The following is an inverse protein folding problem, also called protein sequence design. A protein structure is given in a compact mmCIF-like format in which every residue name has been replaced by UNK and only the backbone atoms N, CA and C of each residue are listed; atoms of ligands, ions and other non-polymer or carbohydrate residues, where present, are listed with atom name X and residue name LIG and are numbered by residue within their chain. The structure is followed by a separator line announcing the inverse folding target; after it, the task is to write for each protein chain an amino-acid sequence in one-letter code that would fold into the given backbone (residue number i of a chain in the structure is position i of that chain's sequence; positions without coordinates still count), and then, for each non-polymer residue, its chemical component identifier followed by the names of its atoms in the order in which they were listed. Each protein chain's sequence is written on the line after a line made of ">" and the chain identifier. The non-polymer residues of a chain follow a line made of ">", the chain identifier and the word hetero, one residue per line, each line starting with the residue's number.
data_IF_895711650337
#
_entry.id   IF_895711650337
#
_cell.length_a   1.000
_cell.length_b   1.000
_cell.length_c   1.000
_cell.angle_alpha   90.00
_cell.angle_beta   90.00
_cell.angle_gamma   90.00
#
_symmetry.space_group_name_H-M   'P 1'
#
loop_
_entity.id
_entity.type
_entity.pdbx_description
1 polymer ?
#
# COMPACT_ATOMS: atom_id res chain seq x y z
N UNK A 1 -10.25 24.67 0.74
CA UNK A 1 -10.00 24.99 -0.38
C UNK A 1 -11.05 24.36 -1.13
N UNK A 2 -11.79 25.06 -2.54
CA UNK A 2 -12.42 24.13 -3.52
C UNK A 2 -11.66 23.03 -3.80
N UNK A 3 -11.74 21.83 -4.28
CA UNK A 3 -11.28 20.58 -4.74
C UNK A 3 -11.65 20.22 -5.64
N UNK A 4 -11.02 19.89 -6.90
CA UNK A 4 -10.73 19.15 -8.29
C UNK A 4 -10.18 17.90 -8.16
N UNK A 5 -11.40 17.03 -8.24
CA UNK A 5 -10.71 15.65 -7.95
C UNK A 5 -10.24 15.09 -9.36
N UNK A 6 -9.12 14.39 -9.95
CA UNK A 6 -8.86 13.78 -11.21
C UNK A 6 -8.58 12.18 -10.83
N UNK A 7 -8.80 11.73 -11.24
CA UNK A 7 -9.05 10.07 -11.57
C UNK A 7 -8.64 9.47 -13.15
N UNK A 8 -8.44 8.25 -12.74
CA UNK A 8 -7.97 7.10 -14.36
C UNK A 8 -6.42 7.73 -14.59
N UNK A 9 -5.38 8.52 -13.93
CA UNK A 9 -4.16 8.53 -14.31
C UNK A 9 -3.58 7.88 -13.77
N UNK A 10 -2.43 7.14 -14.35
CA UNK A 10 -1.15 6.11 -13.70
C UNK A 10 0.19 6.79 -13.28
N UNK A 11 0.50 6.10 -12.03
CA UNK A 11 1.27 6.74 -11.32
C UNK A 11 2.28 7.41 -11.73
N UNK A 12 3.09 6.98 -13.01
CA UNK A 12 3.84 7.82 -13.80
C UNK A 12 3.67 9.13 -14.77
N UNK A 13 2.22 9.34 -15.02
CA UNK A 13 1.58 10.47 -15.61
C UNK A 13 1.14 11.64 -14.62
N UNK A 14 0.44 10.81 -13.51
CA UNK A 14 0.03 11.70 -11.74
C UNK A 14 1.10 12.36 -11.46
N UNK A 15 1.93 11.85 -10.98
CA UNK A 15 3.98 12.04 -10.68
C UNK A 15 3.97 13.83 -12.04
N UNK A 16 4.19 13.09 -13.23
CA UNK A 16 4.44 14.18 -13.88
C UNK A 16 3.19 15.26 -14.48
N UNK A 17 2.43 15.23 -13.86
CA UNK A 17 1.42 16.01 -14.10
C UNK A 17 1.32 17.16 -12.60
N UNK A 18 1.54 16.33 -11.32
CA UNK A 18 2.21 17.08 -10.26
C UNK A 18 3.02 17.99 -10.57
N UNK A 19 4.46 17.19 -10.82
CA UNK A 19 5.92 18.25 -11.58
C UNK A 19 5.78 19.28 -12.08
N UNK A 20 4.73 19.47 -13.27
CA UNK A 20 4.16 20.19 -13.95
C UNK A 20 3.21 21.22 -13.89
N UNK A 21 2.70 21.05 -12.26
CA UNK A 21 1.55 21.99 -11.75
C UNK A 21 0.66 21.75 -12.14
N UNK A 22 -0.03 20.66 -13.06
CA UNK A 22 -1.22 20.19 -13.59
C UNK A 22 -2.31 19.52 -12.54
N UNK A 23 -1.65 19.42 -11.77
CA UNK A 23 -2.16 18.64 -10.46
C UNK A 23 -1.42 19.56 -9.07
N UNK A 24 -2.39 19.67 -7.93
CA UNK A 24 -1.76 20.32 -6.56
C UNK A 24 -1.21 20.06 -5.67
N UNK A 25 -1.82 18.48 -5.68
CA UNK A 25 -1.76 17.48 -4.55
C UNK A 25 -1.76 15.73 -5.51
N UNK A 26 -1.05 15.30 -4.67
CA UNK A 26 -1.14 13.44 -5.07
C UNK A 26 -0.53 12.82 -4.04
N UNK A 27 -1.21 11.82 -3.51
CA UNK A 27 -0.84 10.56 -3.28
C UNK A 27 -0.30 9.29 -3.89
N UNK A 28 1.01 9.08 -3.76
CA UNK A 28 1.78 8.48 -4.40
C UNK A 28 2.32 7.18 -3.56
N UNK A 29 3.04 6.14 -3.91
CA UNK A 29 3.56 5.03 -2.62
C UNK A 29 4.81 5.12 -3.18
N UNK A 30 5.49 5.53 -1.89
CA UNK A 30 7.09 5.43 -1.69
C UNK A 30 8.32 4.79 -2.29
N UNK A 31 7.86 2.95 -2.73
CA UNK A 31 8.59 2.33 -3.40
C UNK A 31 8.05 2.60 -5.09
N UNK A 32 6.94 3.00 -5.51
CA UNK A 32 6.39 2.71 -6.30
C UNK A 32 7.45 4.57 -7.24
N UNK A 33 7.79 5.38 -6.62
CA UNK A 33 8.26 7.02 -7.06
C UNK A 33 10.25 6.02 -6.64
N UNK A 34 10.46 5.91 -5.79
CA UNK A 34 12.09 4.86 -6.01
C UNK A 34 12.44 4.45 -6.69
N UNK A 35 11.62 2.54 -6.87
CA UNK A 35 11.66 2.18 -8.16
C UNK A 35 11.61 2.46 -9.91
N UNK A 36 10.61 3.46 -9.80
CA UNK A 36 9.73 3.95 -11.33
C UNK A 36 10.67 5.55 -11.72
N UNK A 37 10.57 6.47 -10.63
CA UNK A 37 10.43 7.96 -11.34
C UNK A 37 12.22 7.98 -10.89
N UNK A 38 12.76 7.80 -9.56
CA UNK A 38 13.92 7.50 -9.58
C UNK A 38 14.95 6.45 -10.27
N UNK A 39 14.37 5.41 -10.31
CA UNK A 39 14.99 4.29 -11.03
C UNK A 39 16.10 3.66 -9.84
N UNK A 40 15.55 3.33 -9.03
CA UNK A 40 16.71 2.37 -8.13
C UNK A 40 16.06 1.34 -7.89
N UNK A 41 17.02 0.45 -7.66
CA UNK A 41 16.92 -1.33 -7.23
C UNK A 41 17.01 -2.22 -6.23
N UNK A 42 17.37 -1.05 -5.00
CA UNK A 42 18.06 -0.99 -4.12
C UNK A 42 16.57 -0.73 -2.98
N UNK A 43 16.44 -1.19 -1.86
CA UNK A 43 15.63 -1.81 -0.93
C UNK A 43 15.96 -0.63 0.90
N UNK A 44 16.51 0.31 0.95
CA UNK A 44 16.49 1.16 1.76
C UNK A 44 15.48 0.97 3.07
N UNK A 45 16.01 1.35 4.30
CA UNK A 45 15.19 1.14 5.38
C UNK A 45 14.13 2.27 5.24
N UNK A 46 13.29 2.34 5.42
CA UNK A 46 11.88 3.09 5.08
C UNK A 46 12.21 4.87 5.77
N UNK A 47 13.02 4.89 6.63
CA UNK A 47 13.48 6.09 6.75
C UNK A 47 14.67 6.80 5.70
N UNK A 48 15.09 6.27 5.38
CA UNK A 48 16.47 6.42 4.51
C UNK A 48 15.44 6.61 3.23
N UNK A 49 14.61 5.52 2.75
CA UNK A 49 13.91 5.81 1.44
C UNK A 49 13.33 6.91 1.41
N UNK A 50 12.47 7.52 2.53
CA UNK A 50 11.71 8.68 2.75
C UNK A 50 12.78 10.08 2.40
N UNK A 51 13.95 9.94 3.34
CA UNK A 51 14.48 11.61 2.96
C UNK A 51 15.29 11.15 1.59
N UNK A 52 15.43 10.01 1.11
CA UNK A 52 16.24 10.03 -0.37
C UNK A 52 15.11 10.36 -1.27
N UNK A 53 13.91 10.04 -1.44
CA UNK A 53 12.76 10.61 -2.08
C UNK A 53 12.82 12.18 -1.88
N UNK A 54 12.30 12.71 -0.45
CA UNK A 54 12.81 14.37 -0.50
C UNK A 54 13.83 15.10 -1.26
N UNK A 55 15.19 14.46 -0.96
CA UNK A 55 16.36 15.09 -1.49
C UNK A 55 16.23 15.10 -3.22
N UNK A 56 15.42 14.00 -3.12
CA UNK A 56 15.34 13.93 -5.09
C UNK A 56 14.16 15.03 -5.55
N UNK A 57 13.56 14.91 -4.93
CA UNK A 57 12.34 15.78 -5.06
C UNK A 57 12.68 17.21 -4.91
N UNK A 58 13.58 17.67 -3.88
CA UNK A 58 13.96 19.07 -3.92
C UNK A 58 15.17 19.48 -5.05
N UNK A 59 16.19 18.59 -5.45
CA UNK A 59 17.23 18.74 -6.32
C UNK A 59 16.50 18.73 -7.77
N UNK A 60 15.57 17.84 -8.28
CA UNK A 60 14.67 17.37 -9.45
C UNK A 60 13.45 18.53 -9.90
N UNK A 61 12.71 17.49 -9.17
CA UNK A 61 11.07 17.69 -10.03
C UNK A 61 10.69 18.85 -8.80
N UNK A 62 11.72 19.57 -8.33
CA UNK A 62 11.01 20.67 -6.92
C UNK A 62 9.56 20.64 -6.36
N UNK A 63 9.11 19.21 -6.81
CA UNK A 63 7.69 18.85 -5.70
C UNK A 63 7.94 18.79 -4.03
N UNK A 64 6.95 18.89 -3.49
CA UNK A 64 7.64 18.50 -2.09
C UNK A 64 6.75 17.34 -1.14
N UNK A 65 7.33 16.81 -0.57
CA UNK A 65 6.87 15.71 0.59
C UNK A 65 6.63 16.42 1.70
N UNK A 66 4.94 16.31 2.09
CA UNK A 66 4.37 16.46 3.10
C UNK A 66 4.81 15.80 4.23
N UNK A 67 4.73 14.34 3.96
CA UNK A 67 4.56 12.81 5.17
C UNK A 67 4.00 11.99 4.32
N UNK A 68 4.38 11.20 5.60
CA UNK A 68 3.42 9.33 4.83
C UNK A 68 2.05 9.23 5.53
N UNK A 69 1.11 8.81 4.70
CA UNK A 69 -0.08 8.54 5.62
C UNK A 69 -0.56 7.86 6.75
N UNK A 70 0.34 6.80 7.03
CA UNK A 70 0.25 6.10 7.98
C UNK A 70 -0.14 4.45 7.51
N UNK A 71 -0.37 3.90 6.19
CA UNK A 71 -0.49 2.81 5.77
C UNK A 71 0.45 2.58 4.39
N UNK A 72 0.42 1.31 4.42
CA UNK A 72 1.29 1.42 3.10
C UNK A 72 0.17 0.07 2.20
N UNK A 73 0.61 0.14 1.22
CA UNK A 73 0.42 -0.41 -0.14
C UNK A 73 1.25 -1.52 -1.01
N UNK A 74 1.48 -2.44 0.16
CA UNK A 74 2.65 -3.25 -0.84
C UNK A 74 1.78 -4.80 -1.20
N UNK A 75 3.13 -5.51 -1.54
CA UNK A 75 2.17 -6.75 -1.69
C UNK A 75 2.96 -7.45 -0.26
N UNK A 76 2.22 -8.51 0.24
CA UNK A 76 1.86 -9.76 1.04
C UNK A 76 1.56 -10.35 0.58
N UNK A 77 1.99 -11.42 1.51
CA UNK A 77 1.09 -13.06 1.79
C UNK A 77 0.41 -12.79 3.03
N UNK A 78 -0.93 -13.54 2.53
CA UNK A 78 -1.66 -13.53 3.33
C UNK A 78 -2.42 -14.96 3.74
N UNK A 79 -2.89 -15.25 4.61
CA UNK A 79 -3.33 -16.80 5.00
C UNK A 79 -4.31 -16.63 5.67
N UNK A 80 -5.51 -17.77 6.05
CA UNK A 80 -6.48 -17.49 6.80
C UNK A 80 -5.72 -17.78 8.67
N UNK A 81 -6.65 -16.92 9.22
CA UNK A 81 -6.57 -16.99 10.91
C UNK A 81 -6.30 -18.47 11.95
N UNK A 82 -6.94 -19.53 11.16
CA UNK A 82 -6.43 -20.94 11.85
C UNK A 82 -5.68 -21.33 11.54
N UNK A 83 -4.51 -20.87 10.61
CA UNK A 83 -3.45 -21.66 9.87
C UNK A 83 -2.49 -20.86 11.13
N UNK A 84 -2.60 -20.54 12.02
CA UNK A 84 -1.69 -20.26 13.36
C UNK A 84 -0.47 -19.32 12.57
N UNK A 85 -0.13 -19.28 11.44
CA UNK A 85 1.37 -18.71 10.92
C UNK A 85 0.97 -17.03 10.94
N UNK A 86 2.01 -16.64 11.71
CA UNK A 86 2.21 -14.99 11.81
C UNK A 86 3.30 -13.97 10.43
N UNK A 87 4.58 -15.03 10.65
CA UNK A 87 5.57 -14.32 9.55
C UNK A 87 6.31 -15.57 8.72
N UNK A 88 6.91 -14.25 7.51
CA UNK A 88 7.38 -15.43 6.72
C UNK A 88 8.12 -16.04 6.46
N UNK A 89 8.66 -16.38 7.49
CA UNK A 89 9.68 -17.09 8.44
C UNK A 89 9.12 -18.58 8.94
N UNK A 90 7.75 -18.60 9.83
CA UNK A 90 7.58 -19.75 9.81
C UNK A 90 6.31 -20.20 8.57
N UNK A 91 6.09 -19.46 7.75
CA UNK A 91 5.76 -20.36 6.42
C UNK A 91 7.29 -20.37 5.66
N UNK A 92 7.69 -20.21 6.13
CA UNK A 92 9.10 -20.99 4.45
C UNK A 92 9.45 -22.43 5.41
N UNK A 93 9.20 -22.94 6.65
CA UNK A 93 9.08 -24.29 7.24
C UNK A 93 7.55 -25.21 6.79
N UNK A 94 6.79 -24.37 6.32
CA UNK A 94 5.56 -25.12 5.97
C UNK A 94 5.44 -24.79 4.90
N UNK A 95 5.82 -23.96 4.20
CA UNK A 95 5.87 -23.82 2.47
C UNK A 95 6.28 -25.00 1.55
N UNK A 96 6.97 -25.96 1.44
CA UNK A 96 7.06 -27.51 0.99
C UNK A 96 5.67 -28.19 1.11
N UNK A 97 4.66 -27.86 1.72
CA UNK A 97 3.36 -28.62 2.01
C UNK A 97 2.29 -27.68 1.82
N UNK A 98 2.37 -26.44 1.49
CA UNK A 98 1.32 -25.58 1.12
C UNK A 98 0.99 -25.02 -0.10
N UNK A 99 0.07 -24.63 -0.82
CA UNK A 99 -0.11 -23.94 -1.96
C UNK A 99 -0.57 -22.56 -2.35
N UNK A 100 0.47 -21.76 -2.76
CA UNK A 100 0.09 -20.12 -3.39
C UNK A 100 -0.60 -20.20 -4.26
N UNK A 101 -1.79 -19.00 -3.62
CA UNK A 101 -2.37 -18.41 -5.02
C UNK A 101 -1.52 -17.29 -5.42
N UNK A 102 -1.75 -16.77 -6.46
CA UNK A 102 -0.90 -15.58 -6.58
C UNK A 102 -2.32 -14.59 -7.54
N UNK A 103 -1.58 -13.43 -7.45
CA UNK A 103 -2.19 -12.85 -8.74
C UNK A 103 -1.58 -12.86 -9.79
N UNK A 104 -1.90 -12.73 -10.96
CA UNK A 104 -1.60 -12.68 -12.39
C UNK A 104 -0.15 -12.37 -12.69
N UNK A 105 0.63 -11.35 -12.05
CA UNK A 105 1.77 -10.51 -12.05
C UNK A 105 2.68 -11.20 -11.06
N UNK A 106 2.23 -11.35 -9.88
CA UNK A 106 2.78 -11.70 -8.77
C UNK A 106 4.37 -12.28 -8.99
N UNK A 107 4.12 -13.77 -9.51
CA UNK A 107 4.93 -14.81 -9.76
C UNK A 107 6.21 -14.54 -10.61
N UNK A 108 5.67 -13.00 -11.32
CA UNK A 108 6.92 -12.25 -12.12
C UNK A 108 7.46 -11.01 -11.67
N UNK A 109 7.25 -10.97 -10.66
CA UNK A 109 7.51 -9.70 -10.17
C UNK A 109 8.98 -9.91 -9.22
N UNK A 110 9.30 -8.38 -9.00
CA UNK A 110 11.09 -8.74 -8.55
C UNK A 110 10.54 -8.87 -7.04
N UNK A 111 9.55 -8.61 -6.29
CA UNK A 111 8.84 -8.74 -4.81
C UNK A 111 8.83 -10.12 -4.66
N UNK A 112 8.40 -11.16 -5.12
CA UNK A 112 8.15 -12.61 -5.26
C UNK A 112 10.02 -13.15 -5.23
N UNK A 113 10.78 -12.64 -6.23
CA UNK A 113 12.06 -12.97 -6.50
C UNK A 113 12.85 -12.78 -4.95
N UNK A 114 12.07 -11.53 -4.79
CA UNK A 114 13.08 -11.23 -3.37
C UNK A 114 12.51 -12.19 -2.14
N UNK A 115 11.49 -12.52 -2.07
CA UNK A 115 10.95 -13.13 -0.97
C UNK A 115 11.83 -14.40 -0.96
N UNK A 116 11.95 -15.32 -2.38
CA UNK A 116 12.13 -16.45 -2.39
C UNK A 116 13.70 -16.39 -1.81
N UNK A 117 14.24 -15.27 -2.56
CA UNK A 117 15.74 -15.58 -1.96
C UNK A 117 16.07 -15.11 -1.00
N UNK A 118 15.09 -14.46 0.63
CA UNK A 118 15.24 -13.78 1.75
C UNK A 118 14.92 -15.36 2.25
N UNK A 119 13.92 -15.80 2.00
CA UNK A 119 12.78 -16.56 3.22
C UNK A 119 13.44 -18.16 2.14
N UNK A 120 14.04 -18.50 1.16
CA UNK A 120 13.79 -20.14 0.71
C UNK A 120 12.02 -20.26 0.40
N UNK A 121 11.72 -19.77 -0.05
CA UNK A 121 10.12 -20.18 -0.31
C UNK A 121 10.18 -21.15 -0.83
N UNK A 122 9.63 -22.46 -0.76
CA UNK A 122 9.52 -23.44 -1.81
C UNK A 122 7.99 -23.74 -1.92
N UNK A 123 6.87 -23.57 -2.12
CA UNK A 123 5.91 -24.29 -2.18
C UNK A 123 5.38 -25.54 -2.95
N UNK A 124 4.47 -25.53 -2.34
CA UNK A 124 4.17 -27.37 -3.10
C UNK A 124 3.83 -27.55 -4.64
N UNK A 125 2.92 -26.04 -5.06
CA UNK A 125 2.18 -25.52 -5.86
C UNK A 125 2.17 -24.12 -6.03
N UNK A 126 1.81 -23.33 -6.79
CA UNK A 126 1.74 -22.07 -7.13
C UNK A 126 1.01 -21.82 -8.40
N UNK A 127 -0.02 -21.02 -8.12
CA UNK A 127 -1.00 -21.12 -9.08
C UNK A 127 -1.16 -19.54 -9.36
N UNK A 128 -1.77 -18.66 -10.69
CA UNK A 128 -2.03 -17.29 -10.94
C UNK A 128 -3.41 -17.67 -10.64
N UNK A 129 -4.20 -16.58 -10.73
CA UNK A 129 -5.52 -16.24 -10.23
C UNK A 129 -6.07 -15.23 -10.77
N UNK A 130 -6.84 -14.94 -11.24
CA UNK A 130 -7.69 -13.54 -11.30
C UNK A 130 -7.71 -13.26 -9.58
N UNK A 131 -7.63 -11.84 -9.10
CA UNK A 131 -7.40 -11.52 -7.94
C UNK A 131 -9.18 -11.78 -6.90
N UNK A 132 -10.17 -11.42 -7.97
CA UNK A 132 -11.04 -12.16 -6.94
C UNK A 132 -11.13 -13.61 -7.01
N UNK A 133 -10.99 -14.48 -7.63
CA UNK A 133 -10.58 -16.20 -7.68
C UNK A 133 -9.38 -16.39 -6.52
N UNK A 134 -8.66 -15.44 -6.50
CA UNK A 134 -7.31 -15.99 -5.78
C UNK A 134 -8.21 -16.04 -4.27
N UNK A 135 -8.99 -14.87 -3.71
CA UNK A 135 -9.37 -15.16 -2.67
C UNK A 135 -10.70 -16.36 -1.67
N UNK A 136 -11.10 -16.59 -3.35
CA UNK A 136 -11.71 -18.03 -3.00
C UNK A 136 -11.22 -19.15 -2.96
N UNK A 137 -10.09 -18.71 -3.55
CA UNK A 137 -9.44 -20.16 -3.69
C UNK A 137 -9.16 -20.37 -2.37
N UNK A 138 -8.88 -19.30 -1.37
CA UNK A 138 -7.99 -19.46 -0.08
C UNK A 138 -9.16 -20.22 0.80
N UNK A 139 -10.48 -19.04 0.47
CA UNK A 139 -11.69 -19.51 1.49
C UNK A 139 -11.72 -20.99 1.15
N UNK A 140 -11.68 -21.65 -0.09
CA UNK A 140 -12.44 -22.70 -0.47
C UNK A 140 -11.08 -24.00 0.07
N UNK A 141 -10.26 -23.47 0.09
CA UNK A 141 -9.14 -24.38 0.79
C UNK A 141 -8.15 -24.52 -0.50
N UNK A 142 -8.73 -24.21 -1.65
CA UNK A 142 -7.78 -24.45 -3.05
C UNK A 142 -6.46 -24.03 -2.86
N UNK A 143 -6.01 -23.14 -2.22
CA UNK A 143 -4.68 -22.37 -1.74
C UNK A 143 -4.92 -21.71 -0.67
N UNK A 144 -3.76 -22.19 0.45
CA UNK A 144 -3.37 -22.17 1.95
C UNK A 144 -2.64 -20.66 1.67
N UNK A 145 -1.86 -19.99 1.15
CA UNK A 145 -1.62 -18.81 0.97
C UNK A 145 -1.86 -17.98 -0.07
N UNK A 146 -2.02 -16.67 -0.20
CA UNK A 146 -2.44 -15.63 -1.00
C UNK A 146 -1.34 -14.48 -1.64
N UNK A 147 -1.14 -14.44 -2.51
CA UNK A 147 -0.36 -12.85 -2.18
C UNK A 147 -1.45 -11.81 -2.21
N UNK A 148 -1.13 -10.45 -1.85
CA UNK A 148 -2.37 -9.37 -1.06
C UNK A 148 -1.48 -8.12 -1.44
N UNK A 149 -2.25 -7.24 -1.79
CA UNK A 149 -1.96 -5.37 -0.94
C UNK A 149 -2.37 -5.49 0.70
N UNK A 150 -1.45 -5.30 1.22
CA UNK A 150 -1.43 -4.94 2.32
C UNK A 150 -2.32 -4.18 2.82
N UNK A 151 -3.11 -2.92 2.23
CA UNK A 151 -4.16 -2.11 2.86
C UNK A 151 -5.74 -3.12 1.69
N UNK A 152 -5.73 -4.37 1.04
CA UNK A 152 -6.85 -4.28 0.42
C UNK A 152 -7.92 -5.09 1.86
N UNK A 153 -9.06 -4.26 1.04
CA UNK A 153 -10.53 -4.34 2.48
C UNK A 153 -10.98 -6.10 2.26
N UNK A 154 -10.75 -6.91 1.38
CA UNK A 154 -10.94 -8.12 1.81
C UNK A 154 -10.09 -9.14 2.90
N UNK A 155 -9.15 -8.48 3.23
CA UNK A 155 -8.25 -9.04 4.66
C UNK A 155 -9.26 -8.89 5.41
N UNK A 156 -9.59 -7.52 5.78
CA UNK A 156 -10.75 -7.51 6.92
C UNK A 156 -12.07 -8.07 6.53
N UNK A 157 -12.18 -8.24 5.21
CA UNK A 157 -13.82 -9.13 5.71
C UNK A 157 -13.16 -10.38 5.74
N UNK A 158 -12.17 -11.10 5.57
CA UNK A 158 -12.39 -12.48 5.02
C UNK A 158 -11.18 -13.13 6.41
N UNK A 159 -11.14 -12.11 7.46
CA UNK A 159 -10.24 -11.92 8.45
C UNK A 159 -9.33 -12.95 8.55
N UNK A 160 -8.66 -12.25 7.23
CA UNK A 160 -6.97 -12.63 6.80
C UNK A 160 -6.11 -12.00 7.75
N UNK A 161 -5.09 -12.89 7.68
CA UNK A 161 -3.65 -12.60 8.65
C UNK A 161 -2.26 -12.41 7.47
N UNK A 162 -2.14 -10.97 7.42
CA UNK A 162 -1.10 -10.26 6.56
C UNK A 162 0.21 -11.26 7.36
N UNK A 163 1.15 -11.92 6.67
CA UNK A 163 2.21 -12.45 7.13
C UNK A 163 3.48 -11.19 7.14
N UNK A 164 4.22 -11.57 8.68
CA UNK A 164 4.78 -9.76 8.92
C UNK A 164 6.27 -10.14 7.78
N UNK A 165 6.81 -9.67 7.18
CA UNK A 165 8.08 -9.39 7.16
C UNK A 165 9.35 -9.60 7.59
N UNK A 166 10.10 -9.61 8.37
CA UNK A 166 10.89 -9.39 9.71
C UNK A 166 12.42 -9.20 8.38
N UNK A 167 12.81 -9.86 7.59
CA UNK A 167 13.54 -9.73 6.88
C UNK A 167 13.43 -8.13 5.87
N UNK A 168 12.54 -7.89 5.73
CA UNK A 168 12.44 -6.96 4.87
C UNK A 168 12.34 -6.87 3.38
N UNK A 169 12.41 -8.08 2.96
CA UNK A 169 12.71 -8.20 1.44
C UNK A 169 11.45 -7.92 0.45
N UNK A 170 10.32 -7.51 1.09
CA UNK A 170 9.24 -6.52 0.13
C UNK A 170 9.67 -4.93 0.35
N UNK A 171 10.10 -4.10 -0.67
CA UNK A 171 10.08 -2.58 -0.64
C UNK A 171 9.29 -2.53 0.06
N UNK A 172 9.17 -1.05 0.60
CA UNK A 172 8.46 -0.08 1.17
C UNK A 172 7.89 1.01 0.18
N UNK A 173 6.29 0.47 0.49
CA UNK A 173 5.46 1.41 -0.27
C UNK A 173 4.20 2.14 0.66
N UNK A 174 4.64 2.79 1.98
CA UNK A 174 4.71 4.33 2.28
C UNK A 174 3.25 4.54 1.43
N UNK A 175 1.91 5.23 1.07
CA UNK A 175 1.40 6.03 1.05
C UNK A 175 2.05 7.12 1.41
N UNK A 176 2.59 8.28 0.40
CA UNK A 176 2.73 9.44 0.57
C UNK A 176 2.58 10.39 0.20
N UNK A 177 1.88 11.89 0.81
CA UNK A 177 1.00 13.03 0.11
C UNK A 177 2.52 14.01 -0.01
N UNK A 178 2.07 14.25 -1.62
CA UNK A 178 2.64 14.96 -2.27
C UNK A 178 2.05 16.55 -2.63
N UNK A 179 2.74 17.72 -3.00
CA UNK A 179 2.52 19.14 -3.48
C UNK A 179 3.41 19.53 -4.09
N UNK A 180 3.03 20.04 -5.64
CA UNK A 180 3.21 20.87 -6.55
C UNK A 180 4.39 21.40 -6.58
N UNK A 181 5.74 22.07 -7.10
CA UNK A 181 6.39 23.04 -6.83
C UNK A 181 5.61 24.51 -6.68
N UNK A 182 4.64 24.70 -7.16
CA UNK A 182 4.00 26.35 -7.07
C UNK A 182 3.15 26.22 -5.93
N UNK A 183 3.02 25.27 -5.41
CA UNK A 183 1.95 25.11 -3.73
C UNK A 183 3.18 24.58 -2.87
N UNK A 184 4.63 24.43 -2.69
CA UNK A 184 5.37 23.95 -1.65
C UNK A 184 5.66 24.74 -0.74
N UNK A 185 5.60 26.18 -0.65
CA UNK A 185 5.77 26.96 0.02
C UNK A 185 3.85 27.69 0.92
N UNK A 186 3.82 26.80 0.31
CA UNK A 186 1.60 26.98 0.38
C UNK A 186 1.54 26.90 1.71
N UNK A 187 1.68 27.57 2.95
CA UNK A 187 2.17 27.39 4.23
C UNK A 187 0.29 27.37 4.42
N UNK A 188 -1.16 27.89 4.37
CA UNK A 188 -1.82 27.51 4.60
C UNK A 188 -2.58 25.60 3.60
N UNK A 189 -1.97 25.66 2.33
CA UNK A 189 -2.18 24.27 2.32
C UNK A 189 -1.53 23.74 3.20
N UNK A 190 -0.31 23.52 3.35
CA UNK A 190 0.36 22.53 4.26
C UNK A 190 -0.13 22.57 5.62
N UNK A 191 -0.53 23.52 6.31
CA UNK A 191 -1.02 23.23 7.39
C UNK A 191 -2.31 22.38 7.42
N UNK A 192 -3.58 22.78 6.19
CA UNK A 192 -4.01 21.48 5.70
C UNK A 192 -4.46 20.26 5.50
N UNK A 193 -3.18 19.97 5.34
CA UNK A 193 -3.18 18.56 4.67
C UNK A 193 -2.06 18.19 5.83
N UNK A 194 -1.25 18.52 6.71
CA UNK A 194 -0.52 18.05 7.75
C UNK A 194 -1.39 16.93 8.62
N UNK A 195 -2.67 17.33 9.29
CA UNK A 195 -3.26 16.50 9.91
C UNK A 195 -3.50 15.04 9.44
N UNK A 196 -3.11 14.59 7.60
CA UNK A 196 -3.04 13.21 7.40
C UNK A 196 -2.11 12.72 7.05
N UNK A 197 -0.79 13.29 7.87
CA UNK A 197 0.38 12.55 8.06
C UNK A 197 0.31 11.62 9.26
N UNK A 198 0.61 10.49 9.03
CA UNK A 198 0.85 9.15 9.98
C UNK A 198 -0.50 8.92 10.73
N UNK A 199 -1.70 9.63 9.98
CA UNK A 199 -3.25 9.83 11.00
C UNK A 199 -3.71 8.03 10.03
N UNK A 200 -3.67 7.55 8.92
CA UNK A 200 -4.45 6.79 8.78
C UNK A 200 -3.76 5.00 9.07
N UNK A 201 -4.24 4.74 9.82
CA UNK A 201 -3.69 3.25 10.41
C UNK A 201 -4.02 1.84 9.09
N UNK A 202 -3.45 0.97 8.75
CA UNK A 202 -3.99 0.32 7.31
C UNK A 202 -5.57 -0.52 7.88
N UNK A 203 -5.72 -0.78 8.91
CA UNK A 203 -6.92 -1.33 9.30
C UNK A 203 -7.83 -0.23 9.22
N UNK A 204 -8.01 1.13 9.44
CA UNK A 204 -8.74 1.87 8.70
C UNK A 204 -8.67 1.95 7.22
N UNK A 205 -7.47 2.03 6.71
CA UNK A 205 -7.52 2.07 5.13
C UNK A 205 -8.40 0.88 4.37
N UNK A 206 -8.26 -0.59 5.27
CA UNK A 206 -8.75 -1.81 4.22
C UNK A 206 -10.12 -1.51 5.04
N UNK A 207 -10.90 -1.08 5.71
CA UNK A 207 -12.29 -0.61 6.38
C UNK A 207 -12.99 0.28 4.83
N UNK A 208 -12.05 1.45 5.01
CA UNK A 208 -12.16 2.10 3.36
C UNK A 208 -12.28 1.36 2.26
N UNK A 209 -11.77 0.61 1.96
CA UNK A 209 -11.32 0.01 0.58
C UNK A 209 -12.60 -0.84 0.47
N UNK A 210 -12.85 -1.55 1.42
CA UNK A 210 -14.08 -2.75 1.78
C UNK A 210 -15.46 -1.71 1.50
N UNK A 211 -15.88 -1.12 1.82
CA UNK A 211 -16.66 0.13 1.76
C UNK A 211 -16.86 0.07 0.37
N UNK A 212 -15.73 0.77 -0.64
CA UNK A 212 -15.62 0.66 -1.94
C UNK A 212 -15.77 -0.57 -3.15
N UNK A 213 -14.87 -1.86 -2.40
CA UNK A 213 -14.98 -2.64 -3.05
C UNK A 213 -15.63 -4.06 -2.91
N UNK A 214 -16.49 -4.24 -2.00
CA UNK A 214 -17.11 -5.54 -1.45
C UNK A 214 -18.43 -5.61 -2.77
N UNK A 215 -19.21 -6.64 -2.69
CA UNK A 215 -19.65 -7.26 -4.12
C UNK A 215 -21.45 -6.38 -3.43
N UNK A 216 -21.68 -6.97 -2.36
CA UNK A 216 -23.37 -5.78 -2.07
C UNK A 216 -22.83 -4.71 -1.47
N UNK A 217 -23.65 -3.68 -1.44
CA UNK A 217 -23.41 -2.41 -0.36
C UNK A 217 -22.98 -1.57 -0.97
N UNK A 218 -22.20 -0.96 -1.77
CA UNK A 218 -21.34 -0.75 -2.39
C UNK A 218 -21.44 1.09 -2.11
N UNK A 219 -20.16 1.42 -1.57
CA UNK A 219 -19.99 2.98 -1.07
C UNK A 219 -19.54 4.18 -2.62
N UNK A 220 -19.95 5.13 -2.35
CA UNK A 220 -19.10 6.06 -3.28
C UNK A 220 -17.66 5.97 -2.42
N UNK A 221 -16.53 6.33 -3.58
CA UNK A 221 -14.96 6.91 -2.67
C UNK A 221 -15.19 7.91 -1.56
N UNK A 222 -16.20 8.51 -2.03
CA UNK A 222 -16.33 10.36 -0.97
C UNK A 222 -16.85 10.00 -0.09
N UNK A 223 -17.81 8.70 0.25
CA UNK A 223 -18.28 8.21 1.37
C UNK A 223 -17.50 7.87 2.38
N UNK A 224 -16.34 7.01 1.84
CA UNK A 224 -15.17 6.21 1.99
C UNK A 224 -14.25 7.03 3.07
N UNK A 225 -14.04 8.07 2.27
CA UNK A 225 -13.10 9.53 2.47
C UNK A 225 -13.88 10.14 3.59
N UNK A 226 -14.86 10.13 4.07
CA UNK A 226 -15.56 11.21 4.91
C UNK A 226 -15.65 10.24 6.04
N UNK A 227 -15.91 8.89 5.78
CA UNK A 227 -15.36 7.79 6.83
C UNK A 227 -14.53 7.95 8.11
N UNK A 228 -13.47 7.80 6.41
CA UNK A 228 -11.70 7.99 6.96
C UNK A 228 -11.47 9.40 7.46
N UNK A 229 -11.88 10.81 7.35
CA UNK A 229 -11.79 11.77 8.54
C UNK A 229 -12.45 11.75 9.65
N UNK A 230 -13.92 11.14 9.95
CA UNK A 230 -13.98 11.21 10.98
C UNK A 230 -13.32 10.09 12.17
N UNK A 231 -12.74 9.05 11.48
CA UNK A 231 -11.54 8.55 12.16
C UNK A 231 -10.61 8.95 12.42
N UNK A 232 -10.00 9.99 11.73
CA UNK A 232 -8.96 10.93 11.88
C UNK A 232 -8.72 11.77 13.15
N UNK A 233 -10.17 12.22 12.90
CA UNK A 233 -10.43 13.69 13.93
C UNK A 233 -10.96 12.87 15.21
N UNK A 234 -11.49 11.64 15.54
CA UNK A 234 -11.74 11.01 16.49
C UNK A 234 -10.67 10.93 17.49
N UNK A 235 -9.27 10.34 16.69
CA UNK A 235 -8.20 9.96 17.30
C UNK A 235 -7.14 11.20 17.62
N UNK A 236 -7.63 12.66 17.12
CA UNK A 236 -6.96 13.43 17.37
C UNK A 236 -7.46 14.06 18.58
N UNK A 237 -8.41 14.00 18.97
CA UNK A 237 -9.61 15.03 20.00
C UNK A 237 -8.30 14.10 21.64
N UNK A 238 -8.57 15.05 22.17
CA UNK A 238 -8.00 14.86 23.48
C UNK A 238 -9.01 14.07 24.15
N UNK A 239 -8.63 13.17 24.92
CA UNK A 239 -9.01 12.05 25.50
C UNK A 239 -9.41 13.44 27.26
N UNK A 240 -10.68 13.26 27.09
CA UNK A 240 -11.50 13.62 28.29
C UNK A 240 -10.62 13.64 30.02
#
# INVERSE_FOLDING_TARGET
>A
YRVRYREGLGSAVAFRALAGGDVDVYVDYAGTLWSGAMGRSDTPPRAAMLAGIERWMAAGPKTALIGPLGFENAYALAMRRDAGIGTIDALAEQAPRLRLGADLEFLDRPEWRALKAAYGLRFRDARAYNPTFMYRALGSGQADVISAFSSDGRIAADRLVVLADPRQAIPRYDAILLVAPARASDARLRAALRPLVDAIPVAAMRRANLMVDRDADKRDPADAARWLDRQIRARSAPSP
#
